data_IF_045708619112
#
_entry.id   IF_045708619112
#
_cell.length_a   1.000
_cell.length_b   1.000
_cell.length_c   1.000
_cell.angle_alpha   90.00
_cell.angle_beta   90.00
_cell.angle_gamma   90.00
#
_symmetry.space_group_name_H-M   'P 1'
#
loop_
_entity.id
_entity.type
_entity.pdbx_description
1 polymer ?
#
# COMPACT_ATOMS: atom_id res chain seq x y z
N UNK A 1 12.99 25.33 1.85
CA UNK A 1 12.79 24.69 1.15
C UNK A 1 11.54 23.76 1.07
N UNK A 2 10.56 24.01 0.29
CA UNK A 2 9.14 23.31 0.73
C UNK A 2 8.84 22.02 -0.06
N UNK A 3 9.25 20.85 0.71
CA UNK A 3 8.71 19.40 -0.08
C UNK A 3 7.45 18.94 -0.31
N UNK A 4 7.04 19.14 -1.58
CA UNK A 4 5.36 18.70 -2.05
C UNK A 4 5.89 17.59 -2.13
N UNK A 5 6.12 16.67 -1.78
CA UNK A 5 5.59 15.05 -1.42
C UNK A 5 5.29 15.01 -0.18
N UNK A 6 3.49 15.53 -0.57
CA UNK A 6 2.71 15.62 1.18
C UNK A 6 2.15 14.03 1.71
N UNK A 7 3.31 13.33 2.54
CA UNK A 7 3.13 12.34 2.86
C UNK A 7 2.38 12.89 4.13
N UNK A 8 1.22 12.29 4.88
CA UNK A 8 1.16 12.55 6.13
C UNK A 8 1.17 11.45 7.79
N UNK A 9 2.10 11.80 7.98
CA UNK A 9 2.75 10.39 9.03
C UNK A 9 1.94 11.22 10.46
N UNK A 10 1.00 9.94 10.89
CA UNK A 10 -0.17 10.43 11.90
C UNK A 10 0.66 9.11 13.12
N UNK A 11 0.71 9.45 14.70
CA UNK A 11 0.72 8.40 15.46
C UNK A 11 0.02 8.79 16.37
N UNK A 12 -0.70 7.41 16.56
CA UNK A 12 -2.74 7.08 17.75
C UNK A 12 -2.25 6.01 18.12
N UNK A 13 -2.02 6.69 19.59
CA UNK A 13 -1.83 5.22 20.56
C UNK A 13 -1.01 3.74 20.67
N UNK A 14 0.25 3.59 19.42
CA UNK A 14 0.93 2.82 19.10
C UNK A 14 1.13 2.42 17.95
N UNK A 15 -0.09 3.16 17.20
CA UNK A 15 -0.09 2.85 15.76
C UNK A 15 0.95 4.29 14.91
N UNK A 16 1.61 3.75 14.01
CA UNK A 16 2.23 4.90 13.13
C UNK A 16 1.47 4.50 11.80
N UNK A 17 0.77 5.94 11.06
CA UNK A 17 -0.07 5.86 9.96
C UNK A 17 0.49 6.54 9.04
N UNK A 18 1.10 5.43 7.80
CA UNK A 18 1.96 6.61 6.87
C UNK A 18 0.56 6.52 5.45
N UNK A 19 0.49 7.83 4.91
CA UNK A 19 -0.68 8.07 3.89
C UNK A 19 0.39 7.79 2.63
N UNK A 20 0.09 7.45 1.74
CA UNK A 20 0.65 8.02 0.07
C UNK A 20 -0.13 9.57 -0.38
N UNK A 21 0.78 9.55 -0.73
CA UNK A 21 1.09 11.33 -1.44
C UNK A 21 -0.42 11.20 -2.02
N UNK A 22 -0.65 12.51 -2.46
CA UNK A 22 -1.87 13.03 -3.04
C UNK A 22 -1.66 12.87 -4.21
N UNK A 23 -2.12 11.93 -4.94
CA UNK A 23 -2.22 11.92 -6.35
C UNK A 23 -3.34 12.88 -6.86
N UNK A 24 -2.77 13.91 -7.85
CA UNK A 24 -4.17 14.67 -8.26
C UNK A 24 -5.43 14.00 -8.57
N UNK A 25 -6.51 14.95 -8.51
CA UNK A 25 -7.80 14.24 -8.57
C UNK A 25 -7.87 13.62 -10.19
N UNK A 26 -7.42 14.80 -11.07
CA UNK A 26 -7.72 14.56 -12.63
C UNK A 26 -7.49 12.90 -12.82
N UNK A 27 -5.99 12.44 -11.87
CA UNK A 27 -5.06 11.31 -12.02
C UNK A 27 -6.16 10.02 -12.16
N UNK A 28 -6.58 10.66 -10.25
CA UNK A 28 -7.45 9.20 -9.71
C UNK A 28 -8.89 8.71 -10.71
N UNK A 29 -9.42 10.12 -10.94
CA UNK A 29 -10.75 9.94 -11.59
C UNK A 29 -10.02 9.07 -13.08
N UNK A 30 -9.31 9.55 -14.13
CA UNK A 30 -8.94 8.45 -15.20
C UNK A 30 -8.24 7.51 -14.76
N UNK A 31 -7.60 6.96 -13.86
CA UNK A 31 -7.25 5.41 -13.06
C UNK A 31 -8.62 4.91 -13.41
N UNK A 32 -9.62 5.24 -12.38
CA UNK A 32 -10.65 4.48 -12.33
C UNK A 32 -12.11 4.59 -13.29
N UNK A 33 -11.50 5.30 -14.43
CA UNK A 33 -12.41 5.06 -15.47
C UNK A 33 -11.88 4.27 -16.36
N UNK A 34 -10.45 4.11 -16.33
CA UNK A 34 -9.86 3.46 -17.40
C UNK A 34 -9.78 2.26 -16.56
N UNK A 35 -10.02 1.67 -15.61
CA UNK A 35 -10.22 0.46 -14.65
C UNK A 35 -11.81 -0.20 -15.23
N UNK A 36 -12.85 0.54 -14.80
CA UNK A 36 -13.99 0.65 -15.26
C UNK A 36 -14.08 0.45 -16.56
N UNK A 37 -13.57 0.88 -17.62
CA UNK A 37 -13.58 0.58 -19.00
C UNK A 37 -12.91 -0.80 -19.47
N UNK A 38 -12.03 -1.14 -18.89
CA UNK A 38 -11.74 -2.54 -18.63
C UNK A 38 -12.30 -3.77 -18.82
N UNK A 39 -13.58 -3.81 -17.86
CA UNK A 39 -14.75 -4.33 -17.44
C UNK A 39 -15.58 -4.39 -17.92
N UNK A 40 -16.10 -2.56 -18.63
CA UNK A 40 -17.56 -2.58 -19.30
C UNK A 40 -17.33 -3.06 -20.66
N UNK A 41 -16.53 -2.49 -21.28
CA UNK A 41 -15.86 -3.50 -22.99
C UNK A 41 -15.99 -4.88 -23.00
N UNK A 42 -15.74 -5.80 -22.73
CA UNK A 42 -16.01 -6.97 -22.81
C UNK A 42 -17.34 -7.29 -22.24
N UNK A 43 -17.78 -6.97 -21.17
CA UNK A 43 -19.19 -7.39 -21.07
C UNK A 43 -19.93 -6.67 -22.06
N UNK A 44 -20.03 -5.48 -22.39
CA UNK A 44 -20.95 -5.34 -23.33
C UNK A 44 -20.82 -5.43 -24.35
N UNK A 45 -19.27 -5.70 -24.99
CA UNK A 45 -19.13 -6.62 -26.18
C UNK A 45 -19.70 -7.92 -26.27
N UNK A 46 -19.96 -8.73 -25.16
CA UNK A 46 -20.35 -10.05 -25.01
C UNK A 46 -22.00 -9.79 -25.03
N UNK A 47 -22.10 -9.07 -24.46
CA UNK A 47 -24.09 -8.73 -24.32
C UNK A 47 -24.24 -8.14 -25.75
N UNK A 48 -23.57 -7.14 -26.10
CA UNK A 48 -23.88 -6.99 -27.88
C UNK A 48 -24.07 -8.22 -28.92
N UNK A 49 -22.77 -8.95 -28.57
CA UNK A 49 -22.48 -10.33 -29.70
C UNK A 49 -23.68 -10.91 -29.37
N UNK A 50 -24.57 -11.41 -28.32
CA UNK A 50 -25.58 -12.94 -28.11
C UNK A 50 -26.67 -11.46 -28.21
N UNK A 51 -27.15 -10.19 -28.21
CA UNK A 51 -28.54 -9.96 -28.61
C UNK A 51 -28.48 -9.94 -30.21
N UNK A 52 -27.34 -9.36 -30.60
CA UNK A 52 -27.31 -10.15 -32.63
C UNK A 52 -27.24 -11.14 -32.82
N UNK A 53 -27.49 -12.23 -31.79
CA UNK A 53 -28.38 -13.77 -32.31
C UNK A 53 -26.99 -14.68 -32.33
N UNK A 54 -25.76 -13.94 -31.96
CA UNK A 54 -24.06 -14.77 -32.20
C UNK A 54 -24.17 -15.51 -30.72
N UNK A 55 -23.55 -16.93 -31.10
CA UNK A 55 -23.18 -17.95 -29.96
C UNK A 55 -22.06 -16.85 -29.29
N UNK A 56 -21.92 -16.86 -28.32
CA UNK A 56 -20.71 -16.80 -27.09
C UNK A 56 -19.57 -17.55 -27.68
N UNK A 57 -18.69 -17.38 -28.08
CA UNK A 57 -17.16 -17.63 -28.51
C UNK A 57 -16.23 -17.86 -27.45
N UNK A 58 -15.64 -19.46 -27.23
CA UNK A 58 -14.56 -19.26 -26.32
C UNK A 58 -13.82 -18.57 -26.17
N UNK A 59 -13.47 -17.75 -26.97
CA UNK A 59 -12.46 -16.73 -27.36
C UNK A 59 -12.96 -15.51 -26.37
N UNK A 60 -14.08 -14.79 -26.89
CA UNK A 60 -14.56 -13.77 -26.11
C UNK A 60 -14.93 -14.03 -24.64
N UNK A 61 -14.74 -15.57 -23.83
CA UNK A 61 -15.06 -15.54 -22.27
C UNK A 61 -13.42 -15.71 -21.96
N UNK A 62 -12.24 -16.06 -22.75
CA UNK A 62 -11.41 -15.82 -22.39
C UNK A 62 -10.59 -14.12 -22.33
N UNK A 63 -11.20 -13.62 -23.38
CA UNK A 63 -10.61 -12.18 -23.62
C UNK A 63 -11.50 -11.23 -22.06
N UNK A 64 -12.78 -11.83 -21.89
CA UNK A 64 -13.47 -11.45 -20.99
C UNK A 64 -12.60 -11.60 -19.62
N UNK A 65 -11.90 -12.55 -19.55
CA UNK A 65 -11.01 -13.05 -18.02
C UNK A 65 -9.79 -12.31 -17.74
N UNK A 66 -9.15 -12.12 -18.87
CA UNK A 66 -8.07 -11.28 -19.33
C UNK A 66 -7.90 -9.97 -18.99
N UNK A 67 -8.97 -9.04 -20.00
CA UNK A 67 -9.70 -7.38 -19.55
C UNK A 67 -10.01 -7.90 -17.87
N UNK A 68 -10.80 -8.35 -17.28
CA UNK A 68 -11.40 -8.25 -15.83
C UNK A 68 -10.05 -8.74 -14.83
N UNK A 69 -8.96 -9.13 -15.18
CA UNK A 69 -7.52 -9.30 -14.54
C UNK A 69 -7.01 -8.38 -14.34
N UNK A 70 -6.75 -7.66 -15.35
CA UNK A 70 -6.00 -6.16 -15.75
C UNK A 70 -6.88 -4.93 -15.22
N UNK A 71 -8.28 -4.98 -15.77
CA UNK A 71 -8.97 -4.02 -14.92
C UNK A 71 -8.69 -3.89 -13.17
N UNK A 72 -8.91 -5.49 -13.08
CA UNK A 72 -8.78 -5.66 -11.89
C UNK A 72 -7.19 -4.99 -11.06
N UNK A 73 -6.45 -5.27 -11.50
CA UNK A 73 -5.21 -4.79 -11.20
C UNK A 73 -4.91 -3.13 -11.41
N UNK A 74 -5.52 -2.46 -12.52
CA UNK A 74 -5.88 -1.30 -12.73
C UNK A 74 -6.58 -0.46 -11.18
N UNK A 75 -7.69 -1.12 -11.11
CA UNK A 75 -8.14 -0.83 -9.70
C UNK A 75 -7.54 -1.42 -8.15
N UNK A 76 -6.98 -2.09 -8.28
CA UNK A 76 -6.10 -1.88 -7.35
C UNK A 76 -5.15 -0.73 -7.10
N UNK A 77 -4.39 -0.48 -8.21
CA UNK A 77 -3.21 0.87 -8.43
C UNK A 77 -4.21 1.88 -8.54
N UNK A 78 -5.63 2.72 -8.50
CA UNK A 78 -6.28 3.52 -8.39
C UNK A 78 -6.69 3.69 -6.84
N UNK A 79 -7.05 2.42 -5.93
CA UNK A 79 -7.20 2.54 -4.54
C UNK A 79 -5.84 2.64 -3.95
N UNK A 80 -4.77 2.51 -4.27
CA UNK A 80 -3.70 2.49 -3.49
C UNK A 80 -3.16 4.20 -3.56
N UNK A 81 -3.63 4.77 -5.01
CA UNK A 81 -3.22 5.94 -5.28
C UNK A 81 -4.31 7.15 -4.59
N UNK A 82 -5.26 6.70 -4.23
CA UNK A 82 -6.39 7.68 -3.50
C UNK A 82 -6.59 7.21 -2.00
N UNK A 83 -6.47 6.03 -1.46
CA UNK A 83 -6.58 5.71 -0.38
C UNK A 83 -5.45 4.89 0.57
N UNK A 84 -4.63 4.43 0.14
CA UNK A 84 -3.27 4.01 0.13
C UNK A 84 -2.51 4.15 1.43
N UNK A 85 -2.50 3.99 2.48
CA UNK A 85 -2.45 3.87 4.02
C UNK A 85 -1.15 2.60 4.67
N UNK A 86 -0.07 2.83 4.92
CA UNK A 86 0.24 1.76 5.88
C UNK A 86 -0.28 2.25 7.36
N UNK A 87 -0.11 1.06 8.07
CA UNK A 87 -0.17 0.51 9.33
C UNK A 87 0.44 -0.01 10.10
N UNK A 88 1.82 0.37 10.64
CA UNK A 88 2.59 -0.21 11.98
C UNK A 88 1.85 -0.03 13.22
N UNK A 89 1.55 -0.91 13.31
CA UNK A 89 1.00 -1.04 15.46
C UNK A 89 2.27 -1.56 15.78
N UNK A 90 2.36 -1.40 16.92
CA UNK A 90 3.31 -1.73 17.92
C UNK A 90 2.30 -2.09 18.98
N UNK A 91 2.49 -3.74 19.51
CA UNK A 91 1.81 -4.78 20.59
C UNK A 91 2.66 -5.34 20.91
N UNK A 92 3.20 -4.83 22.39
CA UNK A 92 3.83 -5.46 22.92
C UNK A 92 5.29 -5.70 22.76
N UNK A 93 5.42 -7.07 22.52
CA UNK A 93 6.63 -7.83 21.83
C UNK A 93 6.58 -8.30 20.47
N UNK A 94 5.59 -7.38 19.78
CA UNK A 94 5.02 -7.57 18.34
C UNK A 94 5.03 -6.18 17.84
N UNK A 95 5.29 -6.40 16.20
CA UNK A 95 5.20 -5.06 15.23
C UNK A 95 4.21 -5.80 14.50
N UNK A 96 3.20 -5.29 13.69
CA UNK A 96 1.87 -5.23 12.88
C UNK A 96 2.40 -4.69 12.10
N UNK A 97 2.12 -5.01 10.34
CA UNK A 97 2.53 -4.04 9.45
C UNK A 97 1.14 -4.57 8.53
N UNK A 98 0.46 -3.89 7.93
CA UNK A 98 -0.87 -3.25 6.95
C UNK A 98 -0.87 -2.70 6.05
N UNK A 99 -0.79 -3.01 4.82
CA UNK A 99 -0.88 -2.50 3.68
C UNK A 99 -2.43 -1.88 3.27
N UNK A 100 -3.58 -1.01 3.75
CA UNK A 100 -4.61 -0.88 3.52
C UNK A 100 -4.90 -0.25 2.32
N UNK A 101 -5.68 -0.13 1.39
CA UNK A 101 -5.99 0.26 0.53
C UNK A 101 -7.79 0.81 0.53
N UNK A 102 -7.94 0.59 1.11
CA UNK A 102 -9.24 1.50 1.67
C UNK A 102 -10.54 -0.15 1.87
N UNK A 103 -10.60 0.10 0.09
CA UNK A 103 -11.64 -0.82 -0.10
C UNK A 103 -11.06 -2.61 0.43
N UNK A 104 -10.13 -2.91 0.24
CA UNK A 104 -9.07 -4.19 0.76
C UNK A 104 -7.69 -3.80 1.19
N UNK A 105 -7.80 -4.97 2.12
CA UNK A 105 -6.26 -5.09 3.10
C UNK A 105 -5.37 -6.08 2.95
N UNK A 106 -4.05 -5.60 3.26
CA UNK A 106 -3.01 -6.63 2.54
C UNK A 106 -2.88 -7.54 3.83
N UNK A 107 -2.66 -8.85 3.78
CA UNK A 107 -2.12 -9.60 4.93
C UNK A 107 -1.48 -9.00 6.23
N UNK A 108 -2.12 -9.16 7.25
CA UNK A 108 -1.21 -8.45 8.61
C UNK A 108 0.11 -8.99 8.54
N UNK A 109 1.19 -8.57 8.12
CA UNK A 109 3.11 -9.38 8.74
C UNK A 109 3.12 -9.07 9.76
N UNK A 110 3.38 -9.98 10.44
CA UNK A 110 4.31 -9.42 11.86
C UNK A 110 5.72 -10.10 12.31
N UNK A 111 6.49 -9.22 13.13
CA UNK A 111 7.76 -8.74 13.25
C UNK A 111 7.75 -9.33 14.45
N UNK A 112 8.89 -10.01 15.63
CA UNK A 112 9.14 -10.06 16.80
C UNK A 112 9.74 -8.80 17.00
N UNK A 113 9.42 -7.60 18.05
CA UNK A 113 10.58 -6.50 18.52
C UNK A 113 11.83 -6.44 18.83
N UNK A 114 12.12 -8.04 19.44
CA UNK A 114 12.88 -8.79 19.42
C UNK A 114 13.84 -8.51 18.56
N UNK A 115 14.98 -7.71 18.56
CA UNK A 115 16.38 -7.74 17.89
C UNK A 115 15.87 -6.40 16.18
N UNK A 116 14.69 -6.03 16.56
CA UNK A 116 14.36 -5.39 15.65
C UNK A 116 14.68 -4.30 14.52
N UNK A 117 15.28 -3.90 13.40
CA UNK A 117 16.51 -3.03 12.95
C UNK A 117 15.66 -2.48 11.77
N UNK A 118 16.11 -1.51 11.31
CA UNK A 118 15.52 -0.07 10.13
C UNK A 118 16.63 0.06 9.63
N UNK A 119 16.39 -0.65 8.48
CA UNK A 119 17.27 0.21 7.32
C UNK A 119 16.91 0.99 6.30
N UNK A 120 17.08 1.44 5.67
CA UNK A 120 16.64 2.47 4.32
C UNK A 120 17.21 1.91 3.06
N UNK A 121 16.48 1.62 2.55
CA UNK A 121 16.81 0.77 0.97
C UNK A 121 16.87 2.06 0.20
N UNK A 122 17.34 2.74 -0.59
CA UNK A 122 17.49 3.73 -1.89
C UNK A 122 16.86 3.25 -2.99
N UNK A 123 16.07 3.67 -3.79
CA UNK A 123 15.31 3.71 -4.59
C UNK A 123 16.48 3.98 -5.86
N UNK A 124 16.50 3.65 -6.88
CA UNK A 124 17.42 4.41 -8.19
C UNK A 124 18.15 5.57 -8.28
N UNK A 125 19.15 5.37 -7.21
CA UNK A 125 20.11 6.70 -7.18
C UNK A 125 18.98 7.92 -6.96
N UNK A 126 17.44 7.42 -6.20
CA UNK A 126 17.33 9.28 -6.11
C UNK A 126 17.11 9.27 -4.42
N UNK A 127 16.79 10.37 -4.47
CA UNK A 127 17.07 10.83 -2.67
C UNK A 127 15.41 10.88 -2.33
N UNK A 128 14.71 9.33 -2.59
CA UNK A 128 13.55 8.61 -1.92
C UNK A 128 13.95 6.98 -1.86
N UNK A 129 13.85 6.52 -0.98
CA UNK A 129 13.63 5.21 -0.23
C UNK A 129 12.41 4.30 0.48
N UNK A 130 12.65 3.51 0.39
CA UNK A 130 11.36 2.51 1.34
C UNK A 130 12.23 1.71 2.84
N UNK A 131 11.07 1.87 3.86
CA UNK A 131 11.65 1.29 5.05
C UNK A 131 11.93 -0.31 5.29
N UNK A 132 12.70 -0.87 5.24
CA UNK A 132 13.03 -1.92 5.37
C UNK A 132 12.98 -2.33 7.10
N UNK A 133 11.93 -3.00 7.66
CA UNK A 133 11.96 -3.47 9.25
C UNK A 133 12.84 -5.09 8.83
N UNK A 134 13.32 -4.82 10.00
CA UNK A 134 14.09 -6.64 9.83
C UNK A 134 14.23 -7.11 11.12
N UNK A 135 13.82 -8.23 11.69
CA UNK A 135 13.87 -9.43 12.84
C UNK A 135 15.05 -10.24 12.43
N UNK A 136 15.13 -11.15 13.36
CA UNK A 136 15.96 -12.20 13.27
C UNK A 136 15.64 -13.20 12.08
N UNK A 137 14.40 -13.44 12.04
CA UNK A 137 13.79 -14.67 10.92
C UNK A 137 12.97 -13.99 9.83
N UNK A 138 12.66 -12.60 10.04
CA UNK A 138 11.87 -12.18 9.16
C UNK A 138 11.89 -10.60 8.72
N UNK A 139 11.46 -10.32 7.14
CA UNK A 139 11.99 -8.84 6.94
C UNK A 139 10.62 -8.28 6.38
N UNK A 140 10.10 -6.85 6.50
CA UNK A 140 9.04 -6.14 6.10
C UNK A 140 9.67 -5.49 5.58
N UNK A 141 9.24 -4.93 3.93
CA UNK A 141 9.77 -3.88 3.29
C UNK A 141 8.27 -3.12 2.98
N UNK A 142 8.76 -2.06 3.35
CA UNK A 142 7.56 -0.71 3.30
C UNK A 142 7.16 -0.24 1.93
N UNK A 143 5.96 -0.50 1.16
CA UNK A 143 5.65 -0.06 -0.24
C UNK A 143 5.48 1.65 -0.29
N UNK A 144 5.58 2.19 0.31
CA UNK A 144 5.49 3.71 0.63
C UNK A 144 7.12 3.70 0.26
N UNK A 145 6.93 4.80 -0.72
CA UNK A 145 8.46 5.43 -1.12
C UNK A 145 8.58 7.34 -0.71
N UNK A 146 9.38 7.51 -0.02
CA UNK A 146 9.71 8.94 1.13
C UNK A 146 10.77 9.16 0.95
N UNK A 147 10.85 10.36 1.30
CA UNK A 147 12.68 11.08 1.28
C UNK A 147 13.39 10.45 2.09
N UNK A 148 14.22 10.26 2.00
CA UNK A 148 15.40 9.33 2.62
C UNK A 148 15.38 10.26 4.32
N UNK A 149 15.07 11.73 3.94
CA UNK A 149 15.56 12.50 5.66
C UNK A 149 14.00 12.23 6.35
N UNK A 150 13.16 11.82 5.33
CA UNK A 150 11.94 11.82 6.03
C UNK A 150 11.84 10.72 6.90
N UNK A 151 12.54 9.22 5.99
CA UNK A 151 12.28 7.91 6.48
C UNK A 151 13.59 8.24 7.70
N UNK A 152 14.30 8.72 8.10
CA UNK A 152 15.64 8.85 8.88
C UNK A 152 15.02 9.56 10.38
N UNK A 153 13.70 10.43 9.94
CA UNK A 153 13.09 11.00 10.83
C UNK A 153 12.26 9.89 11.24
N UNK A 154 11.44 9.18 10.83
CA UNK A 154 10.66 8.15 10.80
C UNK A 154 11.39 6.70 11.82
N UNK A 155 12.51 6.59 11.41
CA UNK A 155 12.82 5.59 12.12
C UNK A 155 13.31 5.87 13.70
N UNK A 156 13.78 7.16 13.71
CA UNK A 156 13.98 7.32 15.24
C UNK A 156 12.75 7.54 16.24
N UNK A 157 11.77 8.15 15.70
CA UNK A 157 10.36 8.04 16.22
C UNK A 157 9.81 6.77 16.58
N UNK A 158 9.95 6.04 15.87
CA UNK A 158 9.60 4.52 16.28
C UNK A 158 10.64 3.96 16.78
N UNK A 159 11.67 4.14 16.73
CA UNK A 159 12.89 3.81 17.94
C UNK A 159 12.53 3.93 19.28
N UNK A 160 12.20 5.42 19.35
CA UNK A 160 11.98 6.17 20.48
C UNK A 160 10.47 5.71 21.38
N UNK A 161 9.42 5.55 20.04
CA UNK A 161 8.17 4.43 20.77
C UNK A 161 8.03 3.60 21.37
N UNK A 162 8.68 2.40 20.68
CA UNK A 162 9.68 0.74 21.05
C UNK A 162 9.95 1.02 22.70
N UNK A 163 11.27 2.54 22.45
CA UNK A 163 12.07 2.13 23.82
C UNK A 163 10.93 3.00 25.21
N UNK A 164 10.28 3.71 24.91
CA UNK A 164 9.04 4.24 26.16
C UNK A 164 8.02 3.03 26.42
N UNK A 165 7.72 2.42 25.36
CA UNK A 165 7.07 1.16 26.22
C UNK A 165 7.49 0.25 26.57
N UNK A 166 8.79 -0.27 26.43
CA UNK A 166 9.64 -1.30 26.55
C UNK A 166 10.08 -0.87 28.30
N UNK A 167 10.23 0.10 28.36
CA UNK A 167 10.48 0.99 29.81
C UNK A 167 8.96 0.96 30.69
N UNK A 168 8.44 0.96 30.44
CA UNK A 168 6.54 1.20 30.94
C UNK A 168 6.13 -0.17 30.87
N UNK A 169 6.72 -1.26 30.46
CA UNK A 169 6.36 -2.78 30.43
C UNK A 169 7.27 -3.43 31.71
N UNK A 170 8.15 -2.73 32.28
CA UNK A 170 8.98 -2.94 33.64
C UNK A 170 8.99 -2.20 34.88
N UNK A 171 7.98 -1.46 34.80
CA UNK A 171 7.62 -1.16 35.82
C UNK A 171 5.60 -1.15 36.07
N UNK A 172 5.37 -2.17 35.72
CA UNK A 172 4.47 -2.91 36.25
C UNK A 172 4.57 -4.65 36.53
#
# INVERSE_FOLDING_TARGET
MKSDHIHSISFQNNKVILKVGNTPLLIRVILFLTAFLFFLLPVGGLILNVSAGNRIAFSGIIMAVIFSLCGFYLLRISLWNSYGKEIIEISGNKVSYIADYGLFKDNVKELSTENLRFSIIPKDNSEVGVMLFKSDQSQIESVIQLPISELEFLSIDIATAILEKANKNNLD
#
